data_IF_320992903315
#
_entry.id   IF_320992903315
#
_cell.length_a   1.000
_cell.length_b   1.000
_cell.length_c   1.000
_cell.angle_alpha   90.00
_cell.angle_beta   90.00
_cell.angle_gamma   90.00
#
_symmetry.space_group_name_H-M   'P 1'
#
loop_
_entity.id
_entity.type
_entity.pdbx_description
1 polymer ?
#
# COMPACT_ATOMS: atom_id res chain seq x y z
N UNK A 1 23.46 3.86 -4.96
CA UNK A 1 23.48 2.63 -3.76
C UNK A 1 22.34 3.10 -2.61
N UNK A 2 23.02 4.39 -1.98
CA UNK A 2 22.16 4.56 -0.46
C UNK A 2 20.66 4.87 -1.31
N UNK A 3 20.17 5.82 -2.17
CA UNK A 3 18.80 6.13 -2.47
C UNK A 3 18.20 4.96 -3.26
N UNK A 4 18.76 3.65 -4.00
CA UNK A 4 18.61 2.50 -4.08
C UNK A 4 18.13 1.66 -2.75
N UNK A 5 18.99 1.45 -2.11
CA UNK A 5 18.64 0.73 -0.68
C UNK A 5 17.30 1.37 -0.01
N UNK A 6 17.45 2.48 0.07
CA UNK A 6 16.26 3.65 0.91
C UNK A 6 15.09 3.31 -0.29
N UNK A 7 14.53 2.99 -0.92
CA UNK A 7 13.58 2.60 -2.25
C UNK A 7 13.36 1.39 -1.84
N UNK A 8 14.06 0.34 -1.50
CA UNK A 8 13.91 -1.08 -1.17
C UNK A 8 13.29 -1.20 0.15
N UNK A 9 13.72 -0.25 1.27
CA UNK A 9 13.06 0.03 2.21
C UNK A 9 12.15 0.03 2.62
N UNK A 10 11.35 1.54 1.89
CA UNK A 10 10.45 2.11 1.63
C UNK A 10 9.42 0.82 1.17
N UNK A 11 9.88 -0.21 -0.48
CA UNK A 11 8.97 -0.96 -0.62
C UNK A 11 8.43 -1.79 -0.07
N UNK A 12 9.56 -2.55 1.00
CA UNK A 12 9.36 -3.56 2.32
C UNK A 12 7.85 -2.54 3.10
N UNK A 13 8.13 -1.55 2.92
CA UNK A 13 7.40 -0.92 4.08
C UNK A 13 6.00 -0.13 3.66
N UNK A 14 5.95 -0.13 2.31
CA UNK A 14 4.42 -0.17 1.78
C UNK A 14 4.05 -1.13 1.18
N UNK A 15 4.38 -2.07 1.04
CA UNK A 15 4.04 -3.80 0.99
C UNK A 15 3.38 -4.16 1.85
N UNK A 16 3.84 -4.37 3.05
CA UNK A 16 3.57 -4.82 4.57
C UNK A 16 2.23 -3.90 5.01
N UNK A 17 2.18 -2.40 5.01
CA UNK A 17 1.01 -1.69 5.47
C UNK A 17 -0.14 -2.15 4.15
N UNK A 18 0.06 -2.23 2.87
CA UNK A 18 -0.87 -2.92 2.16
C UNK A 18 -1.28 -4.46 2.46
N UNK A 19 -0.62 -4.95 3.02
CA UNK A 19 -0.85 -6.57 3.49
C UNK A 19 -1.71 -6.39 4.22
N UNK A 20 -1.18 -5.62 5.80
CA UNK A 20 -2.11 -5.73 6.97
C UNK A 20 -3.57 -4.78 6.68
N UNK A 21 -3.26 -4.10 5.55
CA UNK A 21 -4.88 -2.94 5.12
C UNK A 21 -5.70 -3.76 4.58
N UNK A 22 -4.92 -4.63 3.90
CA UNK A 22 -5.75 -6.05 3.22
C UNK A 22 -6.59 -7.30 4.38
N UNK A 23 -5.63 -7.08 4.75
CA UNK A 23 -5.93 -8.23 6.07
C UNK A 23 -6.89 -7.46 7.18
N UNK A 24 -6.99 -6.59 7.12
CA UNK A 24 -7.71 -5.38 8.15
C UNK A 24 -9.09 -5.63 7.26
N UNK A 25 -8.57 -4.86 6.05
CA UNK A 25 -9.89 -5.65 4.98
C UNK A 25 -10.85 -6.51 5.03
N UNK A 26 -10.28 -7.85 5.16
CA UNK A 26 -10.73 -9.07 5.18
C UNK A 26 -12.11 -9.45 6.90
N UNK A 27 -10.87 -9.31 7.65
CA UNK A 27 -11.39 -9.37 9.43
C UNK A 27 -11.61 -7.95 9.86
N UNK A 28 -12.76 -7.18 9.12
CA UNK A 28 -13.26 -6.15 10.07
C UNK A 28 -13.38 -6.26 11.63
N UNK A 29 -12.34 -5.28 12.50
CA UNK A 29 -12.55 -5.49 13.70
C UNK A 29 -13.79 -4.76 14.45
N UNK A 30 -14.16 -4.17 13.96
CA UNK A 30 -15.23 -2.86 14.05
C UNK A 30 -16.73 -3.27 13.42
N UNK A 31 -17.65 -3.11 13.90
CA UNK A 31 -18.85 -2.90 13.37
C UNK A 31 -19.54 -2.75 12.15
N UNK A 32 -20.20 -3.12 10.88
CA UNK A 32 -20.62 -2.44 9.89
C UNK A 32 -20.62 -0.81 9.53
N UNK A 33 -19.88 0.03 9.23
CA UNK A 33 -19.47 1.13 9.48
C UNK A 33 -20.13 1.91 8.02
N UNK A 34 -20.81 2.83 8.80
CA UNK A 34 -21.52 4.13 7.60
C UNK A 34 -21.05 3.76 5.88
N UNK A 35 -21.31 4.08 4.99
CA UNK A 35 -21.40 4.35 3.67
C UNK A 35 -19.96 5.04 3.18
N UNK A 36 -19.72 5.81 4.10
CA UNK A 36 -18.81 7.40 4.32
C UNK A 36 -17.36 6.43 4.65
N UNK A 37 -17.46 5.06 5.48
CA UNK A 37 -16.27 4.93 6.01
C UNK A 37 -16.04 3.31 4.67
N UNK A 38 -16.88 2.76 4.39
CA UNK A 38 -16.11 2.03 2.86
C UNK A 38 -15.85 2.61 1.87
N UNK A 39 -16.66 3.79 1.57
CA UNK A 39 -15.58 4.91 0.72
C UNK A 39 -14.32 5.14 1.41
N UNK A 40 -13.92 5.78 2.37
CA UNK A 40 -12.42 5.80 2.89
C UNK A 40 -12.19 5.30 2.61
N UNK A 41 -12.31 3.80 2.80
CA UNK A 41 -11.58 2.65 3.21
C UNK A 41 -11.05 2.08 1.55
N UNK A 42 -11.98 2.16 0.65
CA UNK A 42 -11.35 1.55 -0.54
C UNK A 42 -10.80 2.69 -1.14
N UNK A 43 -10.75 4.65 -0.95
CA UNK A 43 -10.14 4.99 -1.33
C UNK A 43 -8.62 5.22 -0.70
N UNK A 44 -8.24 4.74 0.17
CA UNK A 44 -6.84 4.33 0.78
C UNK A 44 -6.43 3.26 0.55
N UNK A 45 -7.32 2.33 0.50
CA UNK A 45 -6.75 0.67 -0.71
C UNK A 45 -5.97 1.24 -1.98
N UNK A 46 -7.52 2.08 -2.62
CA UNK A 46 -6.56 2.16 -4.21
C UNK A 46 -5.44 2.94 -3.81
N UNK A 47 -5.42 4.01 -2.97
CA UNK A 47 -3.73 4.91 -3.18
C UNK A 47 -2.75 4.08 -2.57
N UNK A 48 -2.99 2.88 -2.08
CA UNK A 48 -1.97 2.24 -1.21
C UNK A 48 -1.10 1.37 -2.80
N UNK A 49 -2.20 0.56 -3.37
CA UNK A 49 -2.07 0.19 -4.81
C UNK A 49 -1.34 0.95 -6.00
N UNK A 50 -2.06 2.02 -6.34
CA UNK A 50 -0.94 3.14 -6.84
C UNK A 50 0.04 3.22 -6.17
N UNK A 51 0.26 3.78 -5.17
CA UNK A 51 1.81 4.14 -4.92
C UNK A 51 2.63 2.68 -4.88
N UNK A 52 2.51 1.68 -4.87
CA UNK A 52 3.09 0.30 -4.71
C UNK A 52 3.46 0.17 -5.85
N UNK A 53 2.88 -0.03 -6.92
CA UNK A 53 2.84 -0.16 -8.98
C UNK A 53 3.37 0.98 -8.97
N UNK A 54 3.47 2.57 -8.14
CA UNK A 54 4.57 3.49 -8.87
C UNK A 54 6.04 3.11 -8.70
N UNK A 55 6.37 2.90 -7.29
CA UNK A 55 7.59 2.55 -6.55
C UNK A 55 7.98 1.26 -7.16
N UNK A 56 7.33 0.15 -7.69
CA UNK A 56 7.61 -1.01 -8.23
C UNK A 56 8.48 -0.43 -9.76
N UNK A 57 7.28 0.17 -10.38
CA UNK A 57 7.93 1.11 -12.10
C UNK A 57 9.74 1.72 -11.48
N UNK A 58 9.83 2.54 -10.27
CA UNK A 58 10.78 3.16 -10.11
C UNK A 58 11.74 1.88 -10.14
N UNK A 59 11.57 1.21 -9.45
CA UNK A 59 12.69 0.24 -8.75
C UNK A 59 13.24 -0.70 -10.29
N UNK A 60 12.08 -0.75 -11.33
CA UNK A 60 12.27 -1.25 -12.23
C UNK A 60 13.40 -0.26 -13.28
N UNK A 61 12.85 0.95 -13.48
CA UNK A 61 13.66 1.83 -14.48
C UNK A 61 15.05 2.30 -14.00
N UNK A 62 15.25 1.80 -12.40
CA UNK A 62 16.96 1.86 -12.16
C UNK A 62 17.74 0.44 -12.19
N UNK A 63 17.12 -0.23 -12.79
CA UNK A 63 17.30 -1.94 -12.91
C UNK A 63 17.89 -2.22 -14.36
N UNK A 64 17.22 -1.63 -15.33
CA UNK A 64 17.19 -1.38 -17.02
C UNK A 64 18.58 -0.62 -17.33
#
# INVERSE_FOLDING_TARGET
MIFFISSIFFAIFLTTILAYWSFSALFPKAPPTTLSCLLARTLIGVLLVIADIFLILTLLSQLL
#
